data_IF_923697025258
#
_entry.id   IF_923697025258
#
_cell.length_a   1.000
_cell.length_b   1.000
_cell.length_c   1.000
_cell.angle_alpha   90.00
_cell.angle_beta   90.00
_cell.angle_gamma   90.00
#
_symmetry.space_group_name_H-M   'P 1'
#
loop_
_entity.id
_entity.type
_entity.pdbx_description
1 polymer ?
#
# COMPACT_ATOMS: atom_id res chain seq x y z
N UNK A 1 -22.67 29.12 53.04
CA UNK A 1 -22.05 29.96 53.26
C UNK A 1 -20.16 30.77 53.03
N UNK A 2 -20.90 32.45 52.62
CA UNK A 2 -19.81 33.61 52.35
C UNK A 2 -19.46 33.20 50.93
N UNK A 3 -20.00 34.11 50.33
CA UNK A 3 -19.91 35.51 49.62
C UNK A 3 -18.41 35.52 48.89
N UNK A 4 -18.31 35.89 47.30
CA UNK A 4 -18.25 37.22 47.01
C UNK A 4 -17.49 38.71 47.20
N UNK A 5 -16.57 38.50 46.37
CA UNK A 5 -16.62 39.93 46.12
C UNK A 5 -15.74 40.46 44.44
N UNK A 6 -16.19 40.99 43.62
CA UNK A 6 -15.70 41.22 42.38
C UNK A 6 -15.28 43.13 42.13
N UNK A 7 -13.96 43.56 41.87
CA UNK A 7 -13.88 44.44 41.18
C UNK A 7 -13.30 44.84 39.82
N UNK A 8 -13.80 45.74 39.10
CA UNK A 8 -13.36 46.06 38.19
C UNK A 8 -12.88 47.48 38.58
N UNK A 9 -12.22 47.73 37.23
CA UNK A 9 -11.32 49.64 37.39
C UNK A 9 -10.97 49.97 36.07
N UNK A 10 -11.62 50.61 35.77
CA UNK A 10 -11.43 51.80 34.44
C UNK A 10 -10.64 52.54 34.75
N UNK A 11 -10.17 52.93 33.34
CA UNK A 11 -9.16 54.31 33.18
C UNK A 11 -8.54 54.78 32.12
N UNK A 12 -9.96 55.31 31.70
CA UNK A 12 -9.88 56.57 30.84
C UNK A 12 -8.50 57.07 29.80
N UNK A 13 -8.62 57.69 28.73
CA UNK A 13 -7.79 58.15 27.52
C UNK A 13 -7.11 59.55 27.64
N UNK A 14 -6.30 59.90 26.96
CA UNK A 14 -5.46 61.12 26.38
C UNK A 14 -5.15 60.81 24.95
N UNK A 15 -5.82 61.80 24.08
CA UNK A 15 -5.07 61.62 22.76
C UNK A 15 -3.95 62.97 22.40
N UNK A 16 -3.31 63.03 21.97
CA UNK A 16 -2.35 63.61 21.75
C UNK A 16 -2.23 63.79 19.86
N UNK A 17 -2.92 64.61 19.07
CA UNK A 17 -2.63 64.70 17.62
C UNK A 17 -1.58 65.24 16.87
N UNK A 18 -0.79 65.17 15.94
CA UNK A 18 0.31 65.56 15.56
C UNK A 18 0.32 65.74 14.36
N UNK A 19 0.12 66.50 13.82
CA UNK A 19 0.39 66.27 11.87
C UNK A 19 1.34 66.60 11.74
N UNK A 20 1.92 65.73 10.46
CA UNK A 20 3.13 66.22 9.71
C UNK A 20 3.35 65.15 8.67
N UNK A 21 3.20 65.69 7.51
CA UNK A 21 3.22 65.91 6.11
C UNK A 21 4.73 65.35 5.73
N UNK A 22 4.84 64.44 4.88
CA UNK A 22 6.39 64.10 3.86
C UNK A 22 6.08 62.88 3.19
N UNK A 23 5.85 63.12 1.77
CA UNK A 23 6.18 62.31 0.61
C UNK A 23 6.51 60.75 0.83
N UNK A 24 5.91 60.47 -0.29
CA UNK A 24 5.67 59.29 -0.48
C UNK A 24 7.22 58.27 -0.64
N UNK A 25 6.89 57.04 -0.22
CA UNK A 25 7.68 55.77 -0.67
C UNK A 25 6.69 54.58 -0.99
N UNK A 26 6.08 54.26 -2.25
CA UNK A 26 5.75 53.19 -2.96
C UNK A 26 6.30 51.68 -2.21
N UNK A 27 5.57 51.31 -0.71
CA UNK A 27 6.46 49.69 -0.55
C UNK A 27 5.36 48.83 -1.69
N UNK A 28 6.19 47.92 -2.00
CA UNK A 28 5.55 47.01 -2.88
C UNK A 28 4.58 46.15 -2.00
N UNK A 29 3.77 45.68 -2.91
CA UNK A 29 2.56 44.95 -2.36
C UNK A 29 2.97 43.81 -1.83
N UNK A 30 2.33 43.75 -0.41
CA UNK A 30 2.57 42.06 0.36
C UNK A 30 1.84 41.28 -0.71
N UNK A 31 1.99 40.12 -1.77
CA UNK A 31 1.79 39.12 -1.84
C UNK A 31 0.76 38.83 -0.58
N UNK A 32 -0.09 38.01 -0.91
CA UNK A 32 -1.02 37.45 -0.34
C UNK A 32 -0.95 35.88 -0.68
N UNK A 33 0.16 35.00 -0.08
CA UNK A 33 1.03 33.96 -0.33
C UNK A 33 -0.28 32.74 0.00
N UNK A 34 -1.64 32.90 -0.79
CA UNK A 34 -2.55 32.15 -0.66
C UNK A 34 -1.74 30.32 -0.83
N UNK A 35 -1.85 29.99 0.74
CA UNK A 35 -1.67 28.90 1.03
C UNK A 35 -2.91 27.82 0.57
N UNK A 36 -2.54 27.24 -0.87
CA UNK A 36 -3.09 26.39 -1.76
C UNK A 36 -2.98 25.18 -1.15
N UNK A 37 -3.60 24.80 0.16
CA UNK A 37 -3.48 23.33 0.54
C UNK A 37 -3.84 22.45 -0.78
N UNK A 38 -3.20 21.46 -1.29
CA UNK A 38 -3.40 20.91 -2.43
C UNK A 38 -4.27 19.84 -1.73
N UNK A 39 -5.39 20.32 -1.97
CA UNK A 39 -6.25 18.89 -1.85
C UNK A 39 -5.86 18.12 -2.61
N UNK A 40 -5.04 16.68 -2.36
CA UNK A 40 -4.69 15.98 -3.35
C UNK A 40 -6.09 15.02 -3.59
N UNK A 41 -6.86 15.04 -5.28
CA UNK A 41 -7.78 14.60 -5.27
C UNK A 41 -7.27 13.41 -5.34
N UNK A 42 -8.32 12.30 -4.33
CA UNK A 42 -8.32 11.00 -4.81
C UNK A 42 -8.61 10.59 -5.79
N UNK A 43 -8.04 9.27 -6.33
CA UNK A 43 -8.23 8.64 -7.29
C UNK A 43 -9.65 8.48 -7.50
N UNK A 44 -10.57 8.54 -8.53
CA UNK A 44 -12.11 7.58 -8.87
C UNK A 44 -12.06 7.20 -10.17
N UNK A 45 -13.01 6.23 -10.27
CA UNK A 45 -13.21 5.13 -11.54
C UNK A 45 -14.44 5.53 -11.70
N UNK A 46 -15.39 5.08 -12.86
CA UNK A 46 -16.98 4.52 -13.25
C UNK A 46 -16.71 3.38 -12.50
N UNK A 47 -15.92 2.68 -12.28
CA UNK A 47 -15.89 0.91 -12.13
C UNK A 47 -16.86 1.46 -10.88
N UNK A 48 -17.32 -0.27 -10.75
CA UNK A 48 -17.73 -0.22 -9.24
C UNK A 48 -17.58 -1.51 -8.70
N UNK A 49 -17.66 -1.86 -6.99
CA UNK A 49 -17.51 -3.17 -6.51
C UNK A 49 -18.89 -3.11 -5.50
N UNK A 50 -19.14 -4.69 -5.73
CA UNK A 50 -20.33 -5.06 -4.76
C UNK A 50 -19.53 -6.09 -3.70
N UNK A 51 -19.66 -6.74 -2.49
CA UNK A 51 -19.22 -7.72 -1.89
C UNK A 51 -20.33 -8.68 -1.97
N UNK A 52 -20.33 -9.32 -2.24
CA UNK A 52 -21.21 -10.70 -2.57
C UNK A 52 -21.27 -11.58 -1.45
N UNK A 53 -19.82 -12.01 -1.44
CA UNK A 53 -19.92 -13.12 -0.06
C UNK A 53 -18.50 -12.63 0.40
N UNK A 54 -18.20 -12.54 1.81
CA UNK A 54 -19.31 -12.65 2.82
C UNK A 54 -20.28 -11.64 2.81
N UNK A 55 -21.49 -11.87 3.60
CA UNK A 55 -22.35 -11.05 4.27
C UNK A 55 -21.85 -10.58 5.18
N UNK A 56 -22.83 -9.09 5.64
CA UNK A 56 -22.52 -8.17 6.91
C UNK A 56 -22.85 -9.36 7.91
N UNK A 57 -21.94 -9.56 8.95
CA UNK A 57 -21.86 -10.02 9.82
C UNK A 57 -21.89 -11.59 10.36
N UNK A 58 -21.49 -11.78 8.46
CA UNK A 58 -21.54 -13.49 8.39
C UNK A 58 -20.65 -14.19 9.10
N UNK A 59 -20.94 -15.52 9.82
CA UNK A 59 -19.85 -16.51 10.38
C UNK A 59 -19.13 -17.59 9.50
N UNK A 60 -17.88 -17.19 9.48
CA UNK A 60 -16.80 -18.25 8.63
C UNK A 60 -16.27 -18.96 9.81
N UNK A 61 -16.48 -20.26 8.83
CA UNK A 61 -16.30 -21.23 9.80
C UNK A 61 -15.11 -22.12 9.07
N UNK A 62 -14.50 -21.59 8.24
CA UNK A 62 -13.85 -22.41 7.19
C UNK A 62 -12.16 -21.21 7.58
N UNK A 63 -11.14 -22.45 7.76
CA UNK A 63 -9.93 -21.85 7.68
C UNK A 63 -9.99 -20.47 7.32
N UNK A 64 -9.61 -20.31 5.63
CA UNK A 64 -9.49 -19.37 5.09
C UNK A 64 -11.03 -19.25 4.20
N UNK A 65 -11.18 -17.78 4.26
CA UNK A 65 -12.55 -17.03 3.93
C UNK A 65 -12.60 -17.21 2.43
N UNK A 66 -13.41 -17.62 1.91
CA UNK A 66 -14.07 -17.68 0.17
C UNK A 66 -14.49 -16.46 -0.02
N UNK A 67 -13.97 -15.65 -0.64
CA UNK A 67 -14.69 -14.08 -0.86
C UNK A 67 -15.13 -14.22 -2.61
N UNK A 68 -16.40 -13.56 -3.04
CA UNK A 68 -16.67 -13.50 -4.14
C UNK A 68 -17.68 -12.21 -4.26
N UNK A 69 -16.88 -11.04 -5.56
CA UNK A 69 -17.51 -9.90 -5.26
C UNK A 69 -17.77 -9.97 -6.82
N UNK A 70 -18.69 -8.81 -7.13
CA UNK A 70 -19.61 -8.27 -8.44
C UNK A 70 -18.73 -6.84 -8.62
N UNK A 71 -18.23 -6.65 -9.53
CA UNK A 71 -17.54 -5.45 -10.48
C UNK A 71 -18.23 -5.32 -11.92
N UNK A 72 -18.44 -3.60 -12.08
CA UNK A 72 -19.50 -3.41 -13.30
C UNK A 72 -18.01 -2.21 -13.60
N UNK A 73 -18.46 -1.82 -14.72
CA UNK A 73 -17.65 -0.81 -16.00
C UNK A 73 -16.26 -0.54 -15.07
N UNK A 74 -15.52 -1.68 -14.76
CA UNK A 74 -14.23 -1.99 -14.68
C UNK A 74 -13.52 -3.54 -14.97
N UNK A 75 -12.31 -3.66 -16.00
CA UNK A 75 -11.89 -4.17 -16.22
C UNK A 75 -10.68 -5.11 -15.15
N UNK A 76 -11.23 -5.90 -14.27
CA UNK A 76 -10.38 -6.81 -13.39
C UNK A 76 -9.52 -7.49 -14.20
N UNK A 77 -8.04 -7.30 -14.01
CA UNK A 77 -6.80 -8.22 -15.20
C UNK A 77 -5.67 -7.64 -14.32
N UNK A 78 -4.62 -9.10 -14.46
CA UNK A 78 -3.09 -8.86 -14.31
C UNK A 78 -2.59 -8.40 -15.47
N UNK A 79 -3.12 -7.48 -16.86
CA UNK A 79 -2.26 -7.99 -17.94
C UNK A 79 -1.28 -6.81 -17.69
N UNK A 80 -1.78 -5.57 -16.81
CA UNK A 80 -1.20 -4.39 -16.88
C UNK A 80 -0.53 -3.78 -15.48
N UNK A 81 -0.58 -4.37 -14.89
CA UNK A 81 -0.30 -4.33 -13.46
C UNK A 81 0.88 -4.21 -13.13
N UNK A 82 1.57 -3.06 -12.68
CA UNK A 82 3.05 -2.14 -12.48
C UNK A 82 3.12 -1.63 -13.83
N UNK A 83 1.84 -1.23 -14.71
CA UNK A 83 2.44 -0.54 -16.04
C UNK A 83 1.99 1.07 -15.86
N UNK A 84 2.14 1.79 -16.77
CA UNK A 84 1.19 2.79 -16.47
C UNK A 84 -0.25 2.77 -16.55
N UNK A 85 -1.35 3.25 -16.14
CA UNK A 85 -2.92 2.87 -15.49
C UNK A 85 -3.15 3.18 -17.14
N UNK A 86 -4.20 1.78 -16.97
CA UNK A 86 -4.93 2.41 -18.37
C UNK A 86 -6.93 2.28 -17.81
N UNK A 87 -7.68 3.32 -18.53
CA UNK A 87 -8.76 3.65 -17.81
C UNK A 87 -9.77 2.38 -17.75
N UNK A 88 -10.06 2.26 -16.40
CA UNK A 88 -11.67 1.20 -16.13
C UNK A 88 -10.67 -0.13 -16.09
N UNK A 89 -9.45 -0.26 -15.89
CA UNK A 89 -8.70 -1.25 -16.06
C UNK A 89 -7.63 -1.32 -14.48
N UNK A 90 -7.44 -2.56 -13.88
CA UNK A 90 -6.74 -2.74 -12.73
C UNK A 90 -6.89 -3.91 -11.78
N UNK A 91 -6.74 -3.88 -10.94
CA UNK A 91 -7.23 -5.10 -9.73
C UNK A 91 -8.31 -5.07 -8.28
N UNK A 92 -8.32 -5.70 -7.80
CA UNK A 92 -9.20 -5.45 -6.58
C UNK A 92 -8.07 -5.92 -5.22
N UNK A 93 -7.81 -4.71 -4.31
CA UNK A 93 -7.14 -4.90 -2.86
C UNK A 93 -8.42 -4.58 -1.51
N UNK A 94 -7.97 -5.89 -0.55
CA UNK A 94 -8.33 -6.46 0.21
C UNK A 94 -7.27 -5.93 1.55
N UNK A 95 -8.02 -5.65 2.49
CA UNK A 95 -7.17 -5.07 3.90
C UNK A 95 -8.30 -5.92 5.06
N UNK A 96 -7.19 -6.47 5.78
CA UNK A 96 -8.00 -6.64 7.28
C UNK A 96 -7.93 -5.69 8.47
N UNK A 97 -8.79 -5.41 9.05
CA UNK A 97 -8.87 -4.41 10.04
C UNK A 97 -8.48 -3.02 9.67
N UNK A 98 -8.37 -2.55 8.52
CA UNK A 98 -8.21 -1.41 8.19
C UNK A 98 -7.86 -1.12 6.73
N UNK A 99 -7.87 0.53 6.31
CA UNK A 99 -7.07 1.01 4.91
C UNK A 99 -5.84 1.70 5.63
N UNK A 100 -5.16 0.66 5.82
CA UNK A 100 -3.45 1.16 5.73
C UNK A 100 -2.39 -0.28 4.59
N UNK A 101 -1.27 0.34 4.62
CA UNK A 101 -0.84 -0.27 3.97
C UNK A 101 -0.28 -1.50 4.29
N UNK A 102 -0.29 -1.02 6.00
CA UNK A 102 0.22 -2.76 6.79
C UNK A 102 -0.64 -3.62 6.68
N UNK A 103 -2.02 -3.46 6.19
CA UNK A 103 -2.70 -4.82 6.68
C UNK A 103 -3.55 -5.16 5.19
N UNK A 104 -2.65 -4.77 4.34
CA UNK A 104 -3.03 -5.36 2.94
C UNK A 104 -3.09 -7.15 2.56
N UNK A 105 -3.56 -7.79 2.14
CA UNK A 105 -3.27 -9.00 2.24
C UNK A 105 -3.05 -9.54 0.73
N UNK A 106 -3.61 -8.81 -0.37
CA UNK A 106 -3.14 -9.12 -1.41
C UNK A 106 -3.50 -8.19 -2.37
N UNK A 107 -3.57 -8.69 -3.90
CA UNK A 107 -4.25 -7.80 -5.00
C UNK A 107 -4.94 -9.26 -5.66
N UNK A 108 -6.12 -9.50 -6.07
CA UNK A 108 -6.54 -9.90 -7.02
C UNK A 108 -7.26 -9.69 -8.22
N UNK A 109 -6.98 -10.38 -8.85
CA UNK A 109 -7.31 -10.30 -10.53
C UNK A 109 -8.56 -11.10 -10.82
N UNK A 110 -9.43 -11.15 -10.15
CA UNK A 110 -10.88 -12.67 -10.21
C UNK A 110 -11.67 -12.18 -9.05
N UNK A 111 -12.93 -11.66 -10.03
CA UNK A 111 -14.12 -11.67 -9.02
C UNK A 111 -14.34 -12.63 -7.73
N UNK A 112 -13.83 -14.18 -7.80
CA UNK A 112 -13.77 -15.10 -6.90
C UNK A 112 -12.56 -15.06 -6.61
N UNK A 113 -11.68 -15.33 -5.19
CA UNK A 113 -11.03 -15.88 -4.32
C UNK A 113 -11.07 -16.61 -3.02
N UNK A 114 -9.44 -16.38 -2.49
CA UNK A 114 -10.00 -16.75 -1.12
C UNK A 114 -9.05 -16.27 -0.26
N UNK A 115 -8.86 -15.61 0.47
CA UNK A 115 -8.12 -15.08 1.66
C UNK A 115 -7.34 -16.08 2.55
N UNK A 116 -6.28 -16.55 2.85
CA UNK A 116 -5.84 -16.72 3.84
C UNK A 116 -5.90 -16.81 5.57
N UNK A 117 -6.18 -17.64 6.10
CA UNK A 117 -6.72 -17.25 7.34
C UNK A 117 -5.71 -17.67 8.15
N UNK A 118 -4.41 -18.25 8.02
CA UNK A 118 -3.53 -18.37 9.01
C UNK A 118 -3.46 -16.98 9.43
N UNK A 119 -3.08 -17.36 10.83
CA UNK A 119 -2.39 -16.19 11.33
C UNK A 119 -3.75 -15.09 11.80
N UNK A 120 -5.04 -15.69 11.43
CA UNK A 120 -6.03 -14.22 11.85
C UNK A 120 -6.71 -14.95 13.13
N UNK A 121 -6.61 -14.30 13.81
CA UNK A 121 -7.32 -14.82 14.99
C UNK A 121 -8.62 -15.29 15.17
N UNK A 122 -9.45 -15.88 15.46
CA UNK A 122 -10.66 -15.53 15.72
C UNK A 122 -11.55 -14.53 16.45
N UNK A 123 -12.48 -13.99 15.87
CA UNK A 123 -13.35 -13.11 16.58
C UNK A 123 -13.99 -12.52 15.37
N UNK A 124 -14.11 -11.25 15.59
CA UNK A 124 -15.10 -10.06 14.27
C UNK A 124 -13.52 -9.17 14.02
N UNK A 125 -13.67 -9.30 12.61
CA UNK A 125 -13.23 -8.52 11.66
C UNK A 125 -13.58 -7.95 10.62
N UNK A 126 -13.19 -6.51 10.45
CA UNK A 126 -13.21 -6.08 9.08
C UNK A 126 -12.70 -6.44 7.92
N UNK A 127 -13.38 -6.81 6.89
CA UNK A 127 -12.88 -6.71 5.40
C UNK A 127 -13.24 -5.71 4.56
N UNK A 128 -12.02 -4.94 3.82
CA UNK A 128 -12.31 -3.65 3.25
C UNK A 128 -11.73 -4.16 1.81
N UNK A 129 -12.76 -3.45 1.31
CA UNK A 129 -12.55 -4.23 -0.52
C UNK A 129 -12.21 -2.84 -1.39
N UNK A 130 -11.62 -2.59 -2.64
CA UNK A 130 -11.18 -1.55 -3.62
C UNK A 130 -11.21 -2.12 -4.50
N UNK A 131 -11.82 -1.35 -5.58
CA UNK A 131 -10.78 -1.31 -6.74
C UNK A 131 -9.10 -0.42 -7.20
N UNK A 132 -8.20 -0.91 -7.43
CA UNK A 132 -6.87 0.00 -7.75
C UNK A 132 -6.76 -0.53 -9.09
N UNK A 133 -5.68 0.66 -9.35
CA UNK A 133 -5.37 1.33 -11.15
C UNK A 133 -4.06 0.02 -11.10
N UNK A 134 -3.40 0.16 -12.66
CA UNK A 134 -2.96 -1.16 -12.43
C UNK A 134 -1.12 -0.68 -11.67
N UNK A 135 -1.37 0.55 -10.71
CA UNK A 135 0.15 1.41 -10.08
C UNK A 135 -0.18 0.82 -8.73
N UNK A 136 -1.51 0.75 -8.18
CA UNK A 136 -2.12 0.43 -7.16
C UNK A 136 -2.30 1.48 -6.20
N UNK A 137 -3.02 2.48 -7.25
CA UNK A 137 -3.73 3.56 -6.52
C UNK A 137 -5.10 2.81 -6.18
N UNK A 138 -5.68 3.44 -5.03
CA UNK A 138 -6.71 2.92 -4.77
C UNK A 138 -7.92 3.72 -5.53
N UNK A 139 -9.15 3.28 -5.67
CA UNK A 139 -9.99 4.37 -6.19
C UNK A 139 -11.32 4.29 -4.75
N UNK A 140 -11.01 5.44 -4.21
CA UNK A 140 -11.32 5.80 -2.74
C UNK A 140 -13.61 5.33 -2.91
N UNK A 141 -13.70 6.01 -4.31
CA UNK A 141 -15.58 5.52 -4.43
C UNK A 141 -16.03 4.47 -4.38
N UNK A 142 -15.02 3.25 -4.62
CA UNK A 142 -15.08 2.22 -4.94
C UNK A 142 -15.85 0.78 -3.44
N UNK A 143 -14.45 1.74 -2.52
CA UNK A 143 -14.70 1.33 -1.28
C UNK A 143 -15.92 0.62 -0.69
N UNK A 144 -15.54 -1.13 0.32
CA UNK A 144 -16.56 -1.41 0.30
C UNK A 144 -16.07 -1.70 1.82
N UNK A 145 -17.00 -1.92 3.03
CA UNK A 145 -16.71 -2.73 4.34
C UNK A 145 -17.59 -3.67 4.68
N UNK A 146 -17.10 -4.77 5.09
CA UNK A 146 -18.10 -6.16 5.43
C UNK A 146 -17.60 -6.45 6.74
N UNK A 147 -18.26 -6.49 8.06
CA UNK A 147 -17.90 -7.22 9.18
C UNK A 147 -17.91 -8.30 9.34
N UNK A 148 -17.75 -9.34 9.40
CA UNK A 148 -17.59 -10.79 9.50
C UNK A 148 -17.08 -11.41 11.38
N UNK A 149 -17.75 -12.30 11.51
CA UNK A 149 -17.89 -13.22 12.65
C UNK A 149 -16.93 -14.29 12.57
N UNK A 150 -14.56 -14.12 12.51
CA UNK A 150 -14.11 -15.38 11.84
C UNK A 150 -13.97 -16.09 13.37
N UNK A 151 -14.99 -17.69 13.15
CA UNK A 151 -14.78 -18.65 13.62
C UNK A 151 -14.60 -20.09 13.06
N UNK A 152 -13.41 -20.14 12.76
CA UNK A 152 -12.84 -21.27 11.70
C UNK A 152 -12.85 -22.12 12.38
N UNK A 153 -13.49 -23.82 12.37
CA UNK A 153 -13.43 -25.18 13.19
C UNK A 153 -12.31 -25.56 13.56
N UNK A 154 -10.88 -24.81 13.00
CA UNK A 154 -9.43 -25.17 13.27
C UNK A 154 -9.21 -23.69 12.70
N UNK A 155 -8.31 -22.76 13.69
CA UNK A 155 -7.56 -21.80 13.34
C UNK A 155 -6.21 -22.40 13.08
N UNK A 156 -5.85 -21.66 12.03
CA UNK A 156 -3.55 -21.50 12.12
C UNK A 156 -3.65 -21.05 12.67
N UNK A 157 -2.49 -21.05 13.52
CA UNK A 157 -2.05 -20.05 13.95
C UNK A 157 -0.34 -19.14 13.12
N UNK A 158 -0.19 -18.77 13.16
CA UNK A 158 1.01 -17.59 13.06
C UNK A 158 2.29 -18.59 13.34
N UNK A 159 3.10 -18.45 12.49
CA UNK A 159 4.55 -19.51 13.00
C UNK A 159 4.91 -18.39 13.76
N UNK A 160 5.99 -19.06 14.59
CA UNK A 160 7.07 -18.30 16.05
C UNK A 160 7.90 -18.31 15.23
N UNK A 161 8.44 -16.94 15.56
CA UNK A 161 9.80 -16.11 15.02
C UNK A 161 10.61 -16.96 14.81
N UNK A 162 11.31 -16.77 14.45
CA UNK A 162 12.79 -17.69 13.60
C UNK A 162 14.38 -17.02 14.24
N UNK A 163 14.22 -17.62 15.12
CA UNK A 163 15.10 -17.65 16.47
C UNK A 163 16.62 -17.23 15.83
N UNK A 164 17.29 -16.20 15.85
CA UNK A 164 18.25 -15.47 15.60
C UNK A 164 18.61 -15.13 13.81
N UNK A 165 17.62 -14.89 13.11
CA UNK A 165 17.44 -14.43 12.07
C UNK A 165 18.03 -13.55 11.62
N UNK A 166 19.53 -13.27 11.15
CA UNK A 166 20.22 -12.09 10.70
C UNK A 166 19.53 -11.61 10.34
N UNK A 167 19.95 -10.03 9.00
CA UNK A 167 19.23 -9.27 8.68
C UNK A 167 18.90 -10.35 6.82
N UNK A 168 17.84 -9.78 6.40
CA UNK A 168 16.95 -10.85 5.51
C UNK A 168 17.55 -10.35 4.00
N UNK A 169 18.14 -11.22 3.11
CA UNK A 169 18.42 -10.86 2.05
C UNK A 169 17.75 -11.79 0.68
N UNK A 170 18.20 -11.38 -0.56
CA UNK A 170 17.28 -12.21 -2.07
C UNK A 170 18.71 -12.46 -2.76
N UNK A 171 18.74 -13.41 -3.33
CA UNK A 171 19.81 -13.29 -4.45
C UNK A 171 18.62 -13.87 -5.50
N UNK A 172 18.85 -13.22 -6.72
CA UNK A 172 18.33 -13.62 -8.28
C UNK A 172 19.28 -14.72 -8.74
N UNK A 173 18.61 -16.22 -8.75
CA UNK A 173 19.27 -17.30 -8.95
C UNK A 173 19.08 -17.76 -11.28
N UNK A 174 17.89 -17.15 -11.61
CA UNK A 174 17.17 -17.08 -12.66
C UNK A 174 16.39 -15.95 -13.01
N UNK A 175 16.32 -15.17 -14.07
CA UNK A 175 17.16 -15.27 -15.09
C UNK A 175 18.53 -15.11 -14.61
N UNK A 176 19.73 -15.28 -15.29
CA UNK A 176 20.66 -14.76 -15.15
C UNK A 176 20.69 -12.89 -15.42
N UNK A 177 21.91 -12.53 -14.78
CA UNK A 177 21.95 -10.92 -15.51
C UNK A 177 22.38 -11.13 -16.92
N UNK A 178 21.92 -9.89 -17.53
CA UNK A 178 22.09 -10.03 -19.40
C UNK A 178 21.26 -11.03 -19.81
N UNK A 179 20.38 -11.69 -19.37
CA UNK A 179 19.90 -13.19 -19.73
C UNK A 179 18.58 -12.18 -20.93
N UNK A 180 18.72 -13.20 -22.39
CA UNK A 180 17.52 -12.91 -22.78
C UNK A 180 16.41 -13.93 -22.73
N UNK A 181 15.24 -13.47 -22.57
CA UNK A 181 13.76 -13.53 -22.24
C UNK A 181 12.82 -13.72 -22.91
N UNK A 182 11.86 -14.63 -22.78
CA UNK A 182 10.79 -14.41 -23.71
C UNK A 182 9.78 -13.43 -22.42
N UNK A 183 8.25 -12.81 -22.96
CA UNK A 183 7.17 -12.11 -22.36
C UNK A 183 6.88 -13.14 -20.90
N UNK A 184 6.66 -14.31 -20.91
CA UNK A 184 6.66 -15.66 -19.95
C UNK A 184 7.35 -16.12 -19.42
N UNK A 185 8.46 -15.74 -17.91
CA UNK A 185 9.21 -16.40 -18.01
C UNK A 185 9.56 -16.92 -16.17
N UNK A 186 10.06 -18.11 -15.78
CA UNK A 186 9.94 -18.22 -14.67
C UNK A 186 11.16 -17.60 -13.83
N UNK A 187 11.07 -16.92 -12.80
CA UNK A 187 12.20 -16.43 -11.49
C UNK A 187 12.52 -17.37 -10.93
N UNK A 188 13.36 -17.79 -10.20
CA UNK A 188 13.57 -18.45 -9.03
C UNK A 188 14.97 -17.42 -8.40
N UNK A 189 14.30 -17.80 -7.33
CA UNK A 189 15.90 -16.41 -5.86
C UNK A 189 16.21 -17.32 -4.73
N UNK A 190 16.86 -17.25 -4.13
CA UNK A 190 17.74 -17.73 -2.92
C UNK A 190 17.30 -16.85 -1.87
N UNK A 191 17.01 -17.03 -1.02
CA UNK A 191 16.26 -16.41 0.37
C UNK A 191 17.77 -16.16 1.09
N UNK A 192 17.77 -15.30 2.28
CA UNK A 192 18.95 -15.92 3.10
C UNK A 192 17.85 -15.28 4.70
N UNK A 193 18.43 -15.90 5.41
CA UNK A 193 17.70 -15.31 6.86
C UNK A 193 16.15 -15.01 6.63
N UNK A 194 15.64 -15.47 5.52
CA UNK A 194 14.30 -15.06 5.23
C UNK A 194 13.60 -16.20 4.78
N UNK A 195 12.07 -16.39 5.07
CA UNK A 195 11.15 -17.41 4.48
C UNK A 195 10.28 -16.70 4.10
N UNK A 196 9.71 -17.02 2.79
CA UNK A 196 8.42 -16.14 2.12
C UNK A 196 7.29 -16.88 2.60
N UNK A 197 6.32 -16.13 2.91
CA UNK A 197 5.06 -16.49 3.53
C UNK A 197 3.95 -15.28 2.80
N UNK A 198 3.68 -15.63 1.84
CA UNK A 198 1.96 -15.06 0.94
C UNK A 198 0.89 -14.79 1.84
N UNK A 199 0.44 -16.30 2.56
CA UNK A 199 -0.20 -16.33 3.29
C UNK A 199 -0.05 -15.76 4.79
N UNK A 200 0.82 -15.11 5.01
CA UNK A 200 1.10 -14.29 6.28
C UNK A 200 0.74 -12.36 5.62
N UNK A 201 0.88 -12.26 4.41
CA UNK A 201 0.50 -11.35 3.73
C UNK A 201 -0.43 -10.47 4.73
N UNK A 202 -0.28 -9.10 4.59
CA UNK A 202 -1.64 -8.01 5.47
C UNK A 202 -1.76 -8.47 7.19
N UNK A 203 -0.97 -9.30 7.27
CA UNK A 203 -0.81 -9.81 9.28
C UNK A 203 0.13 -9.43 9.95
N UNK A 204 -0.53 -9.34 11.33
CA UNK A 204 1.15 -8.63 12.15
C UNK A 204 2.69 -9.84 11.59
N UNK A 205 3.44 -8.48 11.56
CA UNK A 205 5.09 -8.80 11.24
C UNK A 205 5.61 -9.78 12.20
N UNK A 206 6.29 -10.74 11.74
CA UNK A 206 7.06 -11.76 12.30
C UNK A 206 8.33 -11.77 11.79
N UNK A 207 9.41 -11.82 12.34
CA UNK A 207 10.67 -11.80 12.39
C UNK A 207 11.16 -13.08 11.89
N UNK A 208 12.17 -12.69 10.45
CA UNK A 208 12.48 -14.05 9.09
C UNK A 208 10.90 -14.45 8.38
N UNK A 209 9.94 -13.63 8.98
CA UNK A 209 8.88 -14.08 7.68
C UNK A 209 8.57 -12.68 6.81
N UNK A 210 7.65 -12.73 5.58
CA UNK A 210 7.29 -12.12 4.76
C UNK A 210 7.32 -12.16 3.55
N UNK A 211 7.21 -11.70 2.47
CA UNK A 211 7.39 -12.01 1.06
C UNK A 211 8.01 -11.15 0.45
N UNK A 212 7.99 -11.06 -0.87
CA UNK A 212 9.19 -10.58 -2.21
C UNK A 212 7.91 -9.39 -2.87
N UNK A 213 8.64 -8.19 -3.02
CA UNK A 213 8.04 -7.40 -4.44
C UNK A 213 8.87 -7.49 -5.58
N UNK A 214 8.21 -7.50 -6.32
CA UNK A 214 9.11 -7.75 -7.47
C UNK A 214 8.66 -6.46 -8.50
N UNK A 215 9.97 -5.96 -8.84
CA UNK A 215 9.86 -4.51 -9.82
C UNK A 215 10.72 -4.57 -10.63
N UNK A 216 9.75 -3.84 -12.15
CA UNK A 216 10.66 -3.94 -13.26
C UNK A 216 10.79 -2.29 -13.58
N UNK A 217 11.92 -1.87 -14.21
CA UNK A 217 12.46 -0.49 -14.34
C UNK A 217 12.33 0.24 -13.17
N UNK A 218 12.18 0.01 -11.98
CA UNK A 218 11.68 0.99 -11.01
C UNK A 218 13.63 1.72 -10.44
N UNK A 219 13.71 2.90 -10.54
CA UNK A 219 14.83 3.36 -10.22
C UNK A 219 14.30 3.34 -8.42
N UNK A 220 15.38 2.45 -7.78
CA UNK A 220 15.68 2.62 -6.27
C UNK A 220 15.97 4.37 -5.68
N UNK A 221 15.95 4.82 -6.55
CA UNK A 221 16.45 6.41 -5.52
C UNK A 221 15.36 7.44 -5.46
N UNK A 222 14.03 6.63 -6.21
CA UNK A 222 12.49 7.14 -6.11
C UNK A 222 11.63 6.66 -4.52
N UNK A 223 12.48 5.46 -4.12
CA UNK A 223 11.44 5.15 -2.77
C UNK A 223 12.16 6.03 -1.71
N UNK A 224 11.01 6.67 -1.11
CA UNK A 224 11.39 7.04 0.25
C UNK A 224 11.41 6.67 1.12
N UNK A 225 12.71 6.52 1.53
CA UNK A 225 12.92 5.80 3.01
C UNK A 225 12.00 5.82 3.77
N UNK A 226 11.61 5.03 4.40
CA UNK A 226 10.73 4.96 5.96
C UNK A 226 10.89 5.61 6.43
N UNK A 227 10.34 6.65 7.34
CA UNK A 227 10.58 7.48 8.02
C UNK A 227 10.66 6.65 9.60
N UNK A 228 12.18 6.61 10.18
CA UNK A 228 11.80 5.99 11.25
C UNK A 228 10.50 6.84 12.22
N UNK A 229 9.07 6.58 12.48
CA UNK A 229 8.07 6.90 13.45
C UNK A 229 8.80 6.38 14.99
N UNK A 230 8.78 7.61 15.82
CA UNK A 230 9.30 7.25 17.24
C UNK A 230 7.76 6.31 17.99
N UNK A 231 8.00 5.20 18.16
CA UNK A 231 7.41 4.83 18.73
C UNK A 231 6.95 5.49 20.38
N UNK A 232 5.53 5.71 20.32
CA UNK A 232 5.00 6.35 21.45
C UNK A 232 4.37 7.52 20.94
N UNK A 233 2.73 7.49 20.82
CA UNK A 233 2.17 8.58 21.24
C UNK A 233 0.70 8.36 20.70
N UNK A 234 -0.48 8.31 21.36
CA UNK A 234 -1.80 8.05 21.24
C UNK A 234 -2.02 9.41 20.24
N UNK A 235 -2.33 8.62 18.89
CA UNK A 235 -3.33 8.93 17.65
C UNK A 235 -4.70 9.46 17.80
N UNK A 236 -4.97 10.57 18.29
CA UNK A 236 -6.24 11.00 17.30
C UNK A 236 -6.47 11.07 16.28
N UNK A 237 -7.71 10.40 15.76
CA UNK A 237 -7.72 10.26 13.82
C UNK A 237 -7.49 11.35 13.08
N UNK A 238 -6.50 12.33 13.05
CA UNK A 238 -6.55 13.01 11.51
C UNK A 238 -6.30 11.97 10.31
N UNK A 239 -7.19 12.19 9.67
CA UNK A 239 -7.41 12.10 8.47
C UNK A 239 -6.38 11.98 7.65
N UNK A 240 -5.56 11.92 7.79
CA UNK A 240 -4.34 11.99 6.91
C UNK A 240 -3.58 10.77 6.07
N UNK A 241 -4.79 10.91 5.35
CA UNK A 241 -4.21 9.37 4.70
C UNK A 241 -2.88 10.27 3.34
N UNK A 242 -1.95 9.61 4.15
CA UNK A 242 -0.50 9.44 3.46
C UNK A 242 -1.36 8.87 2.06
N UNK A 243 -0.48 9.47 1.13
CA UNK A 243 -0.87 8.81 -0.14
C UNK A 243 -0.34 7.73 -0.91
N UNK A 244 -0.66 6.99 -1.03
CA UNK A 244 0.12 5.63 -1.15
C UNK A 244 0.34 5.77 -2.63
N UNK A 245 2.12 5.66 -2.44
CA UNK A 245 2.88 5.70 -3.31
C UNK A 245 2.62 5.27 -4.44
N UNK A 246 2.48 5.13 -5.30
CA UNK A 246 2.37 4.54 -6.66
C UNK A 246 3.55 3.42 -6.55
N UNK A 247 3.01 2.65 -6.42
CA UNK A 247 4.05 1.27 -6.83
C UNK A 247 4.16 1.05 -8.46
N UNK A 248 4.36 1.95 -9.27
CA UNK A 248 4.60 1.86 -10.52
C UNK A 248 5.72 0.57 -10.56
N UNK A 249 5.78 -0.11 -11.70
CA UNK A 249 6.98 -1.34 -11.76
C UNK A 249 6.69 -2.38 -10.99
N UNK A 250 6.03 -2.23 -10.02
CA UNK A 250 5.56 -3.71 -9.62
C UNK A 250 3.96 -4.59 -10.37
N UNK A 251 5.25 -5.87 -10.69
CA UNK A 251 4.49 -6.67 -11.29
C UNK A 251 4.48 -8.13 -10.59
N UNK A 252 4.55 -7.89 -9.11
CA UNK A 252 3.84 -9.10 -8.63
C UNK A 252 4.59 -9.12 -7.06
N UNK A 253 4.19 -9.67 -6.12
CA UNK A 253 4.26 -10.01 -4.73
C UNK A 253 4.40 -11.91 -3.95
N UNK A 254 5.22 -12.17 -5.01
CA UNK A 254 5.18 -13.57 -5.04
C UNK A 254 5.78 -14.17 -3.25
N UNK A 255 5.19 -15.43 -3.01
CA UNK A 255 5.47 -16.03 -1.67
C UNK A 255 6.09 -17.20 -1.71
N UNK A 256 6.75 -17.44 -2.70
CA UNK A 256 7.44 -18.23 -2.92
C UNK A 256 9.15 -18.40 -3.70
N UNK A 257 10.01 -18.84 -3.77
CA UNK A 257 11.29 -19.43 -3.83
C UNK A 257 11.53 -18.72 -5.75
N UNK A 258 10.27 -19.37 -6.49
CA UNK A 258 10.03 -19.78 -7.30
C UNK A 258 8.80 -19.51 -8.10
N UNK A 259 8.67 -18.45 -9.01
CA UNK A 259 7.03 -18.26 -9.55
C UNK A 259 7.44 -17.21 -10.79
N UNK A 260 6.35 -17.21 -11.70
CA UNK A 260 5.93 -16.45 -12.97
C UNK A 260 6.25 -15.30 -13.11
N UNK A 261 6.69 -14.95 -14.20
CA UNK A 261 6.63 -13.38 -14.31
C UNK A 261 5.87 -12.89 -15.66
N UNK A 262 5.04 -12.23 -15.62
CA UNK A 262 4.40 -11.88 -17.33
C UNK A 262 4.48 -9.78 -17.47
N UNK A 263 5.70 -10.14 -18.59
CA UNK A 263 6.17 -8.92 -19.12
C UNK A 263 5.14 -8.77 -20.72
N UNK A 264 4.12 -9.63 -20.71
CA UNK A 264 3.52 -9.07 -22.33
C UNK A 264 3.04 -7.78 -23.02
N UNK A 265 2.91 -7.34 -21.98
CA UNK A 265 2.49 -6.04 -22.10
C UNK A 265 3.42 -4.84 -21.92
N UNK A 266 5.03 -5.62 -21.85
CA UNK A 266 5.67 -4.34 -22.26
C UNK A 266 6.64 -4.29 -22.91
N UNK A 267 7.43 -2.96 -23.42
CA UNK A 267 8.21 -3.08 -24.66
C UNK A 267 9.26 -3.97 -24.51
N UNK A 268 9.68 -4.25 -25.64
CA UNK A 268 10.63 -5.31 -26.06
C UNK A 268 12.03 -4.50 -25.40
N UNK A 269 13.11 -5.07 -25.42
CA UNK A 269 14.53 -3.95 -24.96
C UNK A 269 15.22 -4.41 -23.64
N UNK A 270 15.87 -4.10 -23.29
CA UNK A 270 16.46 -3.89 -21.97
C UNK A 270 15.77 -3.32 -20.48
N UNK A 271 15.51 -4.15 -20.07
CA UNK A 271 14.50 -3.95 -18.41
C UNK A 271 15.66 -4.04 -17.06
N UNK A 272 15.57 -3.52 -16.37
CA UNK A 272 16.09 -3.87 -15.04
C UNK A 272 14.76 -4.49 -14.11
N UNK A 273 15.40 -5.93 -13.78
CA UNK A 273 14.49 -6.79 -12.65
C UNK A 273 14.81 -6.31 -11.19
N UNK A 274 14.35 -6.31 -10.12
CA UNK A 274 14.49 -5.74 -9.01
C UNK A 274 13.47 -6.56 -8.10
N UNK A 275 14.03 -7.56 -7.26
CA UNK A 275 13.14 -8.44 -6.19
C UNK A 275 13.43 -7.61 -4.51
N UNK A 276 13.02 -7.56 -3.70
CA UNK A 276 13.47 -7.13 -2.69
C UNK A 276 12.19 -8.06 -1.49
N UNK A 277 12.76 -8.02 -0.11
CA UNK A 277 12.09 -8.63 0.82
C UNK A 277 11.25 -7.57 1.52
N UNK A 278 10.19 -8.23 2.05
CA UNK A 278 9.56 -6.71 2.66
C UNK A 278 8.80 -7.64 3.90
N UNK A 279 7.89 -7.02 4.83
CA UNK A 279 7.63 -7.53 5.51
C UNK A 279 6.18 -7.63 5.58
N UNK A 280 5.00 -8.69 6.61
CA UNK A 280 3.93 -8.91 6.49
C UNK A 280 2.87 -8.06 5.89
N UNK A 281 3.19 -6.37 6.48
CA UNK A 281 2.81 -5.24 6.61
C UNK A 281 2.94 -4.49 5.36
N UNK A 282 3.80 -4.94 4.58
CA UNK A 282 4.79 -4.38 2.85
C UNK A 282 5.64 -3.54 3.59
N UNK A 283 6.02 -3.20 5.01
CA UNK A 283 7.06 -2.34 5.28
C UNK A 283 8.42 -2.98 5.27
N UNK A 284 9.56 -2.11 4.72
CA UNK A 284 10.53 -2.48 4.45
C UNK A 284 11.23 -3.22 6.06
N UNK A 285 12.50 -3.79 5.28
CA UNK A 285 12.96 -5.17 6.29
C UNK A 285 14.78 -4.25 6.38
N UNK A 286 14.81 -3.27 7.91
CA UNK A 286 16.21 -2.77 8.14
C UNK A 286 17.40 -3.25 7.69
N UNK A 287 17.83 -2.87 6.47
CA UNK A 287 18.89 -3.36 6.13
C UNK A 287 18.98 -4.51 5.14
N UNK A 288 17.59 -4.94 4.46
CA UNK A 288 17.46 -5.79 3.82
C UNK A 288 18.11 -4.67 2.46
N UNK A 289 18.78 -5.89 1.85
CA UNK A 289 18.78 -5.17 0.30
C UNK A 289 18.65 -6.21 -0.76
N UNK A 290 18.02 -5.40 -1.82
CA UNK A 290 16.97 -5.89 -2.77
C UNK A 290 18.34 -6.71 -4.13
N UNK A 291 17.89 -7.40 -4.64
CA UNK A 291 18.65 -7.96 -5.73
C UNK A 291 18.02 -7.67 -7.17
N UNK A 292 19.21 -7.18 -8.01
CA UNK A 292 18.92 -6.41 -8.89
C UNK A 292 19.71 -7.11 -10.45
N UNK A 293 18.92 -7.52 -11.56
CA UNK A 293 19.65 -8.01 -12.68
C UNK A 293 18.88 -7.07 -14.08
N UNK A 294 19.62 -7.11 -15.04
CA UNK A 294 19.39 -6.48 -16.44
C UNK A 294 18.66 -7.83 -17.32
N UNK A 295 17.52 -7.96 -17.33
CA UNK A 295 17.27 -8.95 -18.90
C UNK A 295 16.83 -7.86 -20.08
N UNK A 296 17.06 -8.95 -21.30
CA UNK A 296 16.55 -8.53 -22.60
C UNK A 296 15.49 -9.03 -22.76
N UNK A 297 14.43 -8.17 -22.91
CA UNK A 297 12.90 -8.90 -23.06
C UNK A 297 12.50 -9.05 -24.80
N UNK A 298 12.23 -9.88 -25.22
CA UNK A 298 11.55 -10.42 -26.70
C UNK A 298 10.21 -10.94 -26.46
N UNK A 299 9.99 -10.63 -28.03
CA UNK A 299 8.39 -11.15 -28.06
C UNK A 299 7.54 -10.67 -27.13
N UNK A 300 7.44 -10.00 -26.68
CA UNK A 300 6.15 -8.77 -25.99
C UNK A 300 5.58 -8.55 -26.88
N UNK A 301 4.46 -8.16 -26.43
CA UNK A 301 3.09 -7.54 -27.29
C UNK A 301 2.85 -5.62 -26.94
N UNK A 302 3.80 -5.56 -26.22
CA UNK A 302 4.03 -3.82 -25.49
C UNK A 302 4.31 -3.26 -26.87
N UNK A 303 3.59 -1.92 -27.01
CA UNK A 303 4.11 -0.85 -27.90
C UNK A 303 4.94 0.18 -27.54
#
# INVERSE_FOLDING_TARGET
>A
MIRLIAASALSTAVGLALTGCTTGAQAPASAKGGTTGHEMAMATTKGSLKVISPKEGQRITTTDIPIQVAVSNFNVSAAHVGQPDVDGEGHIHVMLDGMTMGVLFNYYTTPEFTLPGRGITPGRHTLVFDLASNTHEDFENTVQKVDIDYKPAKAEAAPPPVANAGTPGVKIISPKDGATVGPKFTMQVAPTNFRPALDLEGKPNIKGYGHYHVFVDMEMSSMPMASTQPSGGSMEMSHEMGGMMSMAGMVGMPGGNTFPVDLTAWKNGKHTITVETVQNDHTDIEGAKPATITINLQGAAGS
#
